data_IF_766068700015
#
_entry.id   IF_766068700015
#
_cell.length_a   1.000
_cell.length_b   1.000
_cell.length_c   1.000
_cell.angle_alpha   90.00
_cell.angle_beta   90.00
_cell.angle_gamma   90.00
#
_symmetry.space_group_name_H-M   'P 1'
#
loop_
_entity.id
_entity.type
_entity.pdbx_description
1 polymer ?
#
# COMPACT_ATOMS: atom_id res chain seq x y z
N UNK A 1 -4.85 7.75 -23.19
CA UNK A 1 -3.93 6.85 -23.42
C UNK A 1 -2.02 7.37 -23.20
N UNK A 2 -2.07 7.30 -22.12
CA UNK A 2 -0.42 8.03 -22.13
C UNK A 2 0.05 6.88 -22.43
N UNK A 3 1.07 6.99 -23.11
CA UNK A 3 2.33 6.55 -23.56
C UNK A 3 3.58 6.07 -22.58
N UNK A 4 3.64 5.69 -21.69
CA UNK A 4 4.50 5.31 -20.83
C UNK A 4 5.60 4.37 -21.63
N UNK A 5 6.19 5.37 -22.28
CA UNK A 5 7.53 4.88 -22.54
C UNK A 5 8.88 5.50 -22.21
N UNK A 6 9.05 5.52 -20.83
CA UNK A 6 10.05 6.16 -20.26
C UNK A 6 10.68 5.21 -19.57
N UNK A 7 12.34 5.46 -20.21
CA UNK A 7 13.71 5.05 -19.26
C UNK A 7 13.10 5.60 -17.79
N UNK A 8 12.78 4.18 -16.98
CA UNK A 8 12.68 3.98 -15.70
C UNK A 8 13.56 5.40 -15.21
N UNK A 9 13.42 6.11 -14.29
CA UNK A 9 14.66 7.18 -13.63
C UNK A 9 14.00 6.63 -12.36
N UNK A 10 15.36 5.88 -12.20
CA UNK A 10 15.73 5.07 -10.61
C UNK A 10 16.05 5.84 -9.92
N UNK A 11 17.05 7.48 -9.96
CA UNK A 11 16.79 8.61 -9.42
C UNK A 11 15.62 9.06 -8.39
N UNK A 12 14.50 9.14 -9.36
CA UNK A 12 13.11 9.87 -9.14
C UNK A 12 12.78 9.09 -7.77
N UNK A 13 12.70 7.48 -8.93
CA UNK A 13 11.95 6.18 -7.82
C UNK A 13 12.55 6.52 -6.15
N UNK A 14 13.83 6.12 -6.35
CA UNK A 14 14.68 5.88 -5.07
C UNK A 14 14.36 7.48 -3.97
N UNK A 15 14.78 8.54 -4.69
CA UNK A 15 14.18 9.69 -4.16
C UNK A 15 12.66 9.98 -3.48
N UNK A 16 11.67 9.56 -4.04
CA UNK A 16 10.03 8.84 -3.49
C UNK A 16 10.27 8.51 -2.55
N UNK A 17 10.85 7.26 -2.95
CA UNK A 17 10.73 6.36 -1.58
C UNK A 17 11.45 7.07 -0.33
N UNK A 18 12.87 7.15 -0.72
CA UNK A 18 13.50 7.80 0.59
C UNK A 18 13.19 8.91 1.45
N UNK A 19 12.39 9.98 0.45
CA UNK A 19 11.54 11.31 1.38
C UNK A 19 10.20 10.51 1.69
N UNK A 20 10.02 9.42 1.01
CA UNK A 20 8.50 9.54 2.11
C UNK A 20 8.64 8.35 3.13
N UNK A 21 9.56 7.71 3.05
CA UNK A 21 9.95 6.71 4.25
C UNK A 21 10.14 7.76 5.57
N UNK A 22 11.00 8.50 5.45
CA UNK A 22 11.86 9.49 6.34
C UNK A 22 10.75 10.71 6.73
N UNK A 23 9.39 10.90 5.59
CA UNK A 23 8.98 11.83 6.22
C UNK A 23 7.82 10.88 7.33
N UNK A 24 7.30 9.30 7.09
CA UNK A 24 6.98 8.81 8.02
C UNK A 24 7.41 8.17 9.40
N UNK A 25 8.73 8.13 9.34
CA UNK A 25 9.50 7.89 10.62
C UNK A 25 9.41 9.78 11.13
N UNK A 26 10.03 10.36 10.49
CA UNK A 26 9.93 11.79 11.31
C UNK A 26 8.73 12.06 12.37
N UNK A 27 7.46 11.40 11.53
CA UNK A 27 6.49 11.71 12.86
C UNK A 27 6.09 10.06 13.67
N UNK A 28 6.99 9.07 13.78
CA UNK A 28 7.00 8.04 14.78
C UNK A 28 5.67 7.03 13.71
N UNK A 29 5.48 7.05 12.86
CA UNK A 29 4.50 6.30 11.93
C UNK A 29 5.32 4.94 12.04
N UNK A 30 3.92 3.83 12.27
CA UNK A 30 4.26 2.32 11.91
C UNK A 30 3.76 2.48 10.46
N UNK A 31 4.81 1.94 9.84
CA UNK A 31 4.31 1.73 8.50
C UNK A 31 5.19 0.33 7.52
N UNK A 32 4.77 0.45 6.54
CA UNK A 32 5.80 -0.94 5.92
C UNK A 32 5.14 -1.08 4.45
N UNK A 33 6.14 -1.35 3.67
CA UNK A 33 5.92 -1.40 1.98
C UNK A 33 4.91 -2.69 1.83
N UNK A 34 3.80 -2.46 0.85
CA UNK A 34 3.32 -3.72 0.90
C UNK A 34 2.59 -3.45 -0.76
N UNK A 35 1.49 -4.59 -0.91
CA UNK A 35 1.03 -4.46 -2.12
C UNK A 35 1.54 -5.10 -3.28
N UNK A 36 1.92 -4.01 -4.51
CA UNK A 36 2.20 -4.34 -5.90
C UNK A 36 3.88 -4.14 -5.71
N UNK A 37 3.96 -2.98 -5.14
CA UNK A 37 5.23 -2.53 -4.80
C UNK A 37 6.27 -4.09 -4.48
N UNK A 38 5.71 -3.88 -2.96
CA UNK A 38 6.59 -5.48 -2.34
C UNK A 38 6.41 -6.69 -3.18
N UNK A 39 5.42 -6.83 -3.82
CA UNK A 39 5.22 -8.02 -4.77
C UNK A 39 6.79 -8.15 -5.62
N UNK A 40 6.48 -7.02 -6.27
CA UNK A 40 7.01 -6.54 -7.85
C UNK A 40 8.74 -6.97 -7.32
N UNK A 41 9.61 -6.54 -6.20
CA UNK A 41 10.57 -5.90 -5.38
C UNK A 41 10.84 -7.72 -4.82
N UNK A 42 10.15 -7.81 -4.27
CA UNK A 42 10.44 -9.75 -3.96
C UNK A 42 10.68 -10.86 -4.77
N UNK A 43 10.00 -10.85 -6.52
CA UNK A 43 9.53 -11.28 -7.28
C UNK A 43 10.65 -10.81 -8.57
N UNK A 44 10.87 -9.80 -8.80
CA UNK A 44 11.90 -9.32 -10.06
C UNK A 44 12.93 -8.86 -9.40
N UNK A 45 13.34 -8.42 -7.96
CA UNK A 45 14.10 -7.34 -7.22
C UNK A 45 13.65 -5.65 -7.87
N UNK A 46 12.63 -5.19 -8.79
CA UNK A 46 12.64 -3.81 -9.10
C UNK A 46 11.07 -3.92 -9.12
N UNK A 47 10.39 -2.21 -9.28
CA UNK A 47 9.23 -2.43 -9.23
C UNK A 47 8.52 -2.74 -10.36
N UNK A 48 7.39 -3.50 -10.38
CA UNK A 48 7.33 -3.38 -12.32
C UNK A 48 7.28 -2.36 -12.81
N UNK A 49 7.68 -2.69 -14.40
CA UNK A 49 7.76 -1.82 -15.51
C UNK A 49 6.68 -1.42 -15.81
N UNK A 50 5.02 -1.25 -15.41
CA UNK A 50 4.00 -0.74 -15.31
C UNK A 50 3.38 0.09 -14.43
N UNK A 51 4.12 -0.57 -13.10
CA UNK A 51 4.11 0.68 -11.58
C UNK A 51 4.61 1.84 -11.62
N UNK A 52 3.69 2.70 -11.15
CA UNK A 52 4.57 4.28 -10.96
C UNK A 52 4.05 4.83 -9.34
N UNK A 53 3.71 3.80 -8.65
CA UNK A 53 3.47 3.82 -7.43
C UNK A 53 4.29 3.01 -6.18
N UNK A 54 4.34 3.54 -4.86
CA UNK A 54 4.72 2.78 -3.65
C UNK A 54 3.38 2.64 -2.65
N UNK A 55 3.11 1.31 -2.58
CA UNK A 55 1.91 1.17 -1.71
C UNK A 55 2.56 0.78 -0.08
N UNK A 56 2.03 1.99 0.64
CA UNK A 56 2.88 2.16 2.02
C UNK A 56 1.61 1.57 2.81
N UNK A 57 1.61 0.88 3.59
CA UNK A 57 0.18 0.12 4.80
C UNK A 57 1.12 1.24 5.84
N UNK A 58 0.12 2.26 6.48
CA UNK A 58 0.03 3.00 7.88
C UNK A 58 -0.59 1.97 8.70
N UNK A 59 -0.20 1.44 10.02
CA UNK A 59 -0.84 1.17 11.08
C UNK A 59 -1.91 2.27 11.83
N UNK A 60 -2.82 2.35 11.88
CA UNK A 60 -4.17 3.29 12.39
C UNK A 60 -4.30 5.00 11.51
N UNK A 61 -5.34 5.64 12.33
CA UNK A 61 -5.37 6.84 11.22
C UNK A 61 -4.43 8.28 12.07
N UNK A 62 -4.72 8.01 13.12
CA UNK A 62 -4.73 9.18 14.40
C UNK A 62 -3.42 9.98 13.78
N UNK A 63 -2.36 9.89 13.20
CA UNK A 63 -1.57 10.53 12.57
C UNK A 63 -1.21 11.04 11.08
N UNK A 64 -2.59 10.99 10.40
CA UNK A 64 -2.98 11.71 9.20
C UNK A 64 -2.57 12.99 8.76
N UNK A 65 -2.93 13.94 10.03
CA UNK A 65 -2.68 15.82 10.00
C UNK A 65 -1.00 15.96 9.73
N UNK A 66 -0.24 14.97 11.16
CA UNK A 66 1.14 15.06 11.08
C UNK A 66 1.76 14.56 9.92
N UNK A 67 1.04 13.06 9.14
CA UNK A 67 1.77 12.77 8.06
C UNK A 67 2.00 13.51 6.82
N UNK A 68 0.92 14.40 6.82
CA UNK A 68 0.34 14.78 5.98
C UNK A 68 1.22 16.42 5.84
N UNK A 69 2.29 16.79 7.03
CA UNK A 69 2.61 17.96 7.79
C UNK A 69 4.26 17.58 7.38
N UNK A 70 4.54 16.34 7.82
CA UNK A 70 6.06 15.86 7.68
C UNK A 70 6.51 16.00 5.95
N UNK A 71 5.22 15.64 5.22
CA UNK A 71 6.26 15.57 3.81
C UNK A 71 6.33 17.25 3.26
N UNK A 72 7.74 17.19 2.66
CA UNK A 72 7.96 18.44 2.08
C UNK A 72 6.88 18.93 0.89
N UNK A 73 7.23 20.20 0.57
CA UNK A 73 6.02 21.07 -0.45
C UNK A 73 6.39 19.89 -2.23
N UNK A 74 7.25 19.83 -2.08
CA UNK A 74 7.84 18.54 -3.66
C UNK A 74 6.53 17.24 -3.44
N UNK A 75 6.02 16.84 -2.44
CA UNK A 75 5.29 15.69 -2.30
C UNK A 75 3.35 16.60 -2.27
N UNK A 76 2.76 16.43 -3.34
CA UNK A 76 1.93 17.39 -3.56
C UNK A 76 0.40 16.17 -3.33
N UNK A 77 -0.57 16.70 -2.23
CA UNK A 77 -1.74 15.83 -2.06
C UNK A 77 -2.32 15.38 -3.35
N UNK A 78 -2.55 14.40 -3.66
CA UNK A 78 -3.64 14.15 -4.32
C UNK A 78 -5.15 13.69 -3.55
N UNK A 79 -6.00 14.81 -4.01
CA UNK A 79 -7.48 14.66 -3.47
C UNK A 79 -8.16 14.30 -3.68
N UNK A 80 -8.08 13.53 -4.79
CA UNK A 80 -8.75 12.25 -5.53
C UNK A 80 -8.61 10.80 -4.53
N UNK A 81 -7.40 10.87 -4.11
CA UNK A 81 -7.20 9.86 -3.34
C UNK A 81 -7.30 9.38 -1.85
N UNK A 82 -8.04 10.62 -1.30
CA UNK A 82 -8.43 10.66 0.40
C UNK A 82 -9.77 10.13 0.27
N UNK A 83 -9.63 8.85 0.63
CA UNK A 83 -10.65 7.95 0.74
C UNK A 83 -11.14 7.82 2.22
N UNK A 84 -12.47 8.27 2.32
CA UNK A 84 -12.76 7.80 3.95
C UNK A 84 -14.05 7.00 3.80
N UNK A 85 -14.03 5.96 4.06
CA UNK A 85 -15.06 4.87 4.53
C UNK A 85 -15.58 4.66 5.66
N UNK A 86 -16.46 4.09 6.13
CA UNK A 86 -17.38 3.70 7.13
C UNK A 86 -16.52 4.86 8.23
N UNK A 87 -16.32 6.31 7.88
CA UNK A 87 -15.84 7.50 8.43
C UNK A 87 -14.58 7.30 9.24
N UNK A 88 -13.71 6.23 8.52
CA UNK A 88 -12.17 6.07 8.67
C UNK A 88 -11.20 6.86 7.07
N UNK A 89 -10.18 7.09 7.51
CA UNK A 89 -9.40 7.37 6.67
C UNK A 89 -8.67 6.07 6.20
N UNK A 90 -9.05 5.65 4.58
CA UNK A 90 -8.92 4.32 4.19
C UNK A 90 -7.41 4.29 3.40
N UNK A 91 -7.19 5.71 2.62
CA UNK A 91 -6.45 5.74 1.51
C UNK A 91 -6.34 7.32 1.75
N UNK A 92 -4.58 7.58 1.36
CA UNK A 92 -4.25 9.03 1.15
C UNK A 92 -3.24 8.49 0.36
N UNK A 93 -3.23 9.84 -0.67
CA UNK A 93 -1.79 9.56 -1.55
C UNK A 93 -1.37 11.36 -2.12
N UNK A 94 0.13 11.07 -2.08
CA UNK A 94 1.02 11.86 -2.79
C UNK A 94 1.72 11.92 -4.10
N UNK A 95 1.46 12.91 -4.90
CA UNK A 95 2.32 13.03 -6.26
C UNK A 95 3.85 13.29 -5.75
N UNK A 96 5.30 12.84 -6.54
CA UNK A 96 6.49 13.23 -5.98
C UNK A 96 6.84 13.10 -7.78
N UNK A 97 6.85 14.17 -8.74
CA UNK A 97 7.09 14.30 -10.01
C UNK A 97 5.89 13.28 -10.67
N UNK A 98 7.26 12.07 -11.01
CA UNK A 98 6.12 11.20 -11.92
C UNK A 98 5.85 9.36 -10.90
N UNK A 99 6.11 9.74 -9.67
CA UNK A 99 5.99 9.01 -8.95
C UNK A 99 4.48 8.92 -7.68
N UNK A 100 3.57 8.08 -7.21
CA UNK A 100 2.43 8.00 -6.80
C UNK A 100 3.34 7.54 -5.26
N UNK A 101 3.13 7.98 -4.00
CA UNK A 101 3.18 7.57 -2.77
C UNK A 101 1.91 7.05 -2.09
N UNK A 102 1.19 6.19 -2.64
CA UNK A 102 0.08 5.80 -1.61
C UNK A 102 0.36 5.58 -0.20
N UNK A 103 -0.58 5.70 0.76
CA UNK A 103 -1.03 5.46 1.68
C UNK A 103 -2.21 4.72 2.15
N UNK A 104 -2.06 3.39 2.57
CA UNK A 104 -3.60 3.02 2.83
C UNK A 104 -2.97 2.97 4.46
N UNK A 105 -4.43 2.95 5.20
CA UNK A 105 -4.54 2.82 6.43
C UNK A 105 -5.31 1.52 7.37
N UNK A 106 -4.43 0.55 8.50
CA UNK A 106 -5.06 -0.35 8.42
C UNK A 106 -5.39 -0.14 9.75
N UNK A 107 -6.96 -0.76 10.42
CA UNK A 107 -7.12 -0.61 11.77
C UNK A 107 -6.91 -1.82 12.21
N UNK A 108 -6.77 -1.94 13.79
CA UNK A 108 -6.85 -2.96 14.37
C UNK A 108 -8.43 -3.50 14.82
N UNK A 109 -8.07 -5.14 14.26
CA UNK A 109 -9.54 -5.55 14.37
C UNK A 109 -9.63 -7.09 15.11
N UNK A 110 -8.99 -6.95 16.24
CA UNK A 110 -8.33 -8.31 17.04
C UNK A 110 -6.92 -9.02 16.31
N UNK A 111 -7.42 -10.40 15.81
CA UNK A 111 -6.32 -11.22 15.18
C UNK A 111 -5.74 -10.71 14.06
N UNK A 112 -6.59 -9.41 13.30
CA UNK A 112 -6.57 -9.09 11.69
C UNK A 112 -6.31 -7.47 11.85
N UNK A 113 -5.41 -7.26 10.62
CA UNK A 113 -5.82 -5.59 10.19
C UNK A 113 -6.23 -5.62 9.28
N UNK A 114 -7.47 -4.31 9.44
CA UNK A 114 -8.22 -4.11 8.40
C UNK A 114 -8.04 -3.14 7.65
N UNK A 115 -8.58 -3.07 6.14
CA UNK A 115 -8.62 -1.76 5.10
C UNK A 115 -9.89 -2.07 4.58
N UNK A 116 -10.37 -0.84 4.00
CA UNK A 116 -11.73 -0.89 3.23
C UNK A 116 -11.14 -0.13 1.94
N UNK A 117 -11.69 -0.50 1.30
CA UNK A 117 -11.48 0.12 -0.29
C UNK A 117 -12.72 -0.12 -1.11
N UNK A 118 -12.97 0.59 -2.37
CA UNK A 118 -13.53 0.97 -3.52
C UNK A 118 -13.40 -0.03 -4.23
N UNK A 119 -13.79 -1.17 -4.64
CA UNK A 119 -14.11 -1.53 -6.14
C UNK A 119 -15.13 -1.41 -6.98
N UNK A 120 -14.32 -1.27 -8.46
CA UNK A 120 -15.62 -1.65 -9.71
C UNK A 120 -16.39 -3.09 -9.34
N UNK A 121 -17.85 -3.01 -9.69
CA UNK A 121 -18.74 -4.39 -9.94
C UNK A 121 -18.98 -4.21 -11.44
N UNK A 122 -20.22 -5.14 -11.58
CA UNK A 122 -20.53 -4.89 -13.24
C UNK A 122 -21.41 -3.92 -13.07
N UNK A 123 -22.34 -3.53 -12.19
CA UNK A 123 -23.24 -2.45 -12.36
C UNK A 123 -23.18 -1.11 -11.13
N UNK A 124 -22.12 -1.17 -10.52
CA UNK A 124 -21.64 -0.06 -9.41
C UNK A 124 -20.68 -0.45 -8.68
N UNK A 125 -19.84 1.22 -8.21
CA UNK A 125 -18.38 0.57 -7.37
C UNK A 125 -18.86 0.08 -6.33
N UNK A 126 -18.52 -1.03 -4.96
CA UNK A 126 -18.89 -1.68 -4.27
C UNK A 126 -17.62 -1.07 -3.07
N UNK A 127 -18.02 -1.76 -2.08
CA UNK A 127 -17.04 -1.21 -0.91
C UNK A 127 -16.98 -2.73 -0.64
N UNK A 128 -15.33 -3.46 -0.06
CA UNK A 128 -14.63 -4.42 0.53
C UNK A 128 -13.92 -4.34 1.43
N UNK A 129 -13.50 -5.26 1.92
CA UNK A 129 -12.60 -5.30 3.02
C UNK A 129 -11.11 -6.57 3.09
N UNK A 130 -10.08 -6.15 2.99
CA UNK A 130 -8.93 -6.30 3.30
C UNK A 130 -9.08 -6.60 4.43
N UNK A 131 -8.01 -8.22 5.12
CA UNK A 131 -7.82 -8.78 6.28
C UNK A 131 -6.75 -8.95 6.33
N UNK A 132 -5.91 -8.73 7.05
CA UNK A 132 -4.32 -9.15 7.00
C UNK A 132 -3.96 -9.78 8.35
N UNK A 133 -3.45 -10.83 8.59
CA UNK A 133 -2.34 -11.33 9.53
C UNK A 133 -2.12 -10.27 10.39
N UNK A 134 -2.94 -9.39 11.85
CA UNK A 134 -1.45 -8.92 12.68
C UNK A 134 -0.62 -8.99 12.90
N UNK A 135 -0.10 -10.82 13.49
CA UNK A 135 0.71 -10.80 13.62
C UNK A 135 2.14 -10.46 12.70
N UNK A 136 2.09 -10.45 11.40
CA UNK A 136 2.95 -10.49 10.27
C UNK A 136 3.43 -8.65 10.39
N UNK A 137 2.69 -8.01 10.99
CA UNK A 137 3.10 -6.80 11.49
C UNK A 137 3.47 -5.44 12.50
N UNK A 138 3.35 -7.11 13.62
CA UNK A 138 3.80 -6.72 15.09
C UNK A 138 5.36 -6.33 15.14
N UNK A 139 6.34 -7.04 14.40
CA UNK A 139 7.58 -7.08 13.88
C UNK A 139 8.07 -6.82 12.68
N UNK A 140 7.87 -5.79 12.00
CA UNK A 140 8.30 -5.60 10.86
C UNK A 140 9.83 -5.51 11.06
N UNK A 141 10.24 -6.22 9.90
CA UNK A 141 11.48 -6.90 9.10
C UNK A 141 12.04 -5.16 8.30
N UNK A 142 13.29 -5.54 7.83
CA UNK A 142 13.51 -4.51 6.82
C UNK A 142 14.01 -4.66 5.61
N UNK A 143 13.97 -4.06 4.64
CA UNK A 143 14.24 -4.75 3.31
C UNK A 143 15.05 -3.62 2.40
N UNK A 144 16.47 -3.85 1.84
CA UNK A 144 17.36 -2.44 1.53
C UNK A 144 16.91 -2.77 0.11
N UNK A 145 16.40 -1.71 -0.19
CA UNK A 145 15.86 -1.33 -2.02
C UNK A 145 16.86 -0.08 -2.21
N UNK A 146 17.74 -0.27 -3.64
CA UNK A 146 18.47 0.50 -3.88
C UNK A 146 19.17 1.44 -2.87
N UNK A 147 19.83 1.05 -1.37
CA UNK A 147 20.45 1.38 -0.25
C UNK A 147 19.31 2.18 0.36
N UNK A 148 17.61 2.01 0.20
CA UNK A 148 17.03 2.55 1.30
C UNK A 148 16.56 1.61 1.98
N UNK A 149 16.22 1.56 3.38
CA UNK A 149 15.70 0.48 4.56
C UNK A 149 14.09 0.70 4.42
N UNK A 150 13.61 0.03 3.79
CA UNK A 150 12.28 -0.13 3.96
C UNK A 150 11.55 -1.17 4.99
N UNK A 151 10.94 -0.77 5.95
CA UNK A 151 9.95 -1.69 6.96
C UNK A 151 9.03 -2.82 5.96
N UNK A 152 9.13 -3.87 6.05
CA UNK A 152 8.25 -4.70 5.87
C UNK A 152 7.34 -5.87 6.08
N UNK A 153 6.34 -6.61 6.31
CA UNK A 153 5.70 -7.32 6.74
C UNK A 153 6.88 -8.77 7.55
N UNK A 154 6.84 -9.37 8.42
CA UNK A 154 7.87 -10.29 8.90
C UNK A 154 6.67 -11.61 9.37
N UNK A 155 6.92 -12.77 8.42
CA UNK A 155 7.61 -13.06 7.82
C UNK A 155 7.38 -12.74 5.99
N UNK A 156 7.67 -11.75 5.38
CA UNK A 156 7.68 -11.26 3.81
C UNK A 156 6.70 -12.31 2.91
N UNK A 157 7.43 -13.67 3.21
CA UNK A 157 6.70 -14.68 2.25
C UNK A 157 5.22 -15.24 2.90
N UNK A 158 5.01 -14.90 4.28
CA UNK A 158 3.39 -15.27 4.63
C UNK A 158 2.83 -14.10 4.51
N UNK A 159 2.85 -12.89 4.38
CA UNK A 159 2.33 -12.11 3.87
C UNK A 159 2.16 -12.09 2.10
N UNK A 160 2.99 -12.26 1.41
CA UNK A 160 2.79 -12.72 -0.12
C UNK A 160 1.82 -13.95 -0.41
N UNK A 161 2.05 -14.67 0.42
CA UNK A 161 1.01 -16.18 0.26
C UNK A 161 -0.41 -15.58 0.43
N UNK A 162 -0.54 -15.35 2.03
CA UNK A 162 -1.46 -14.27 2.28
C UNK A 162 -2.55 -14.02 1.14
N UNK A 163 -1.53 -12.69 0.98
CA UNK A 163 -2.21 -11.89 -0.23
C UNK A 163 -2.89 -12.35 -1.05
N UNK A 164 -1.64 -12.90 -2.02
CA UNK A 164 -1.74 -13.45 -3.38
C UNK A 164 -2.16 -15.24 -3.57
N UNK A 165 -1.88 -15.92 -2.63
CA UNK A 165 -1.88 -17.33 -2.66
C UNK A 165 -0.40 -17.85 -3.22
N UNK A 166 -0.29 -19.37 -2.54
CA UNK A 166 0.82 -20.11 -2.19
C UNK A 166 1.92 -19.98 -4.21
N UNK A 167 0.94 -19.39 -5.38
CA UNK A 167 1.73 -19.22 -6.52
C UNK A 167 2.05 -17.56 -6.88
N UNK A 168 2.30 -16.97 -5.95
CA UNK A 168 2.27 -15.15 -5.74
C UNK A 168 3.87 -15.05 -6.74
N UNK A 169 4.70 -15.92 -6.50
CA UNK A 169 5.71 -15.92 -7.74
C UNK A 169 5.90 -16.19 -9.12
N UNK A 170 5.09 -17.46 -9.76
CA UNK A 170 4.74 -17.18 -10.76
C UNK A 170 3.26 -16.75 -11.45
N UNK A 171 2.17 -16.25 -10.94
CA UNK A 171 1.30 -15.47 -11.26
C UNK A 171 1.24 -14.84 -11.96
N UNK A 172 0.03 -14.67 -13.08
CA UNK A 172 0.69 -13.73 -14.31
C UNK A 172 -0.10 -12.34 -13.69
N UNK A 173 1.02 -11.49 -14.49
CA UNK A 173 0.66 -10.09 -13.97
C UNK A 173 0.08 -9.62 -15.23
N UNK A 174 -1.15 -9.86 -15.94
CA UNK A 174 -1.69 -9.42 -16.87
C UNK A 174 -2.54 -8.00 -16.77
N UNK A 175 -2.84 -6.66 -17.77
CA UNK A 175 -2.32 -5.33 -17.39
C UNK A 175 -4.04 -5.42 -17.51
N UNK A 176 -5.12 -6.63 -17.15
CA UNK A 176 -6.31 -6.49 -17.36
C UNK A 176 -6.83 -6.95 -15.52
N UNK A 177 -5.40 -7.00 -14.66
CA UNK A 177 -5.71 -7.80 -13.12
C UNK A 177 -5.80 -6.63 -12.68
N UNK A 178 -7.54 -6.90 -11.81
CA UNK A 178 -8.46 -6.32 -11.04
C UNK A 178 -7.42 -6.99 -9.98
N UNK A 179 -6.61 -6.26 -9.14
CA UNK A 179 -6.08 -6.51 -7.87
C UNK A 179 -7.12 -7.39 -6.71
N UNK A 180 -7.69 -6.82 -6.56
CA UNK A 180 -9.55 -7.09 -6.16
C UNK A 180 -9.51 -8.73 -5.97
N UNK A 181 -9.58 -9.38 -7.29
CA UNK A 181 -10.03 -10.90 -7.75
C UNK A 181 -8.59 -11.42 -7.14
N UNK A 182 -8.02 -11.33 -7.08
CA UNK A 182 -6.33 -12.25 -6.91
C UNK A 182 -6.18 -12.24 -5.30
N UNK A 183 -6.35 -11.17 -4.96
CA UNK A 183 -6.15 -11.25 -3.47
C UNK A 183 -6.86 -11.34 -2.81
N UNK A 184 -6.81 -12.41 -2.17
CA UNK A 184 -6.65 -13.52 -1.05
C UNK A 184 -7.30 -13.23 -0.03
N UNK A 185 -6.66 -12.16 0.98
CA UNK A 185 -7.21 -10.99 1.92
C UNK A 185 -8.58 -10.58 1.43
N UNK A 186 -9.31 -10.42 0.62
CA UNK A 186 -10.13 -9.34 0.18
C UNK A 186 -11.35 -10.21 0.45
N UNK A 187 -12.34 -9.39 1.49
CA UNK A 187 -13.51 -10.23 1.30
C UNK A 187 -14.93 -8.72 1.06
N UNK A 188 -15.82 -9.26 0.07
CA UNK A 188 -16.96 -8.37 0.26
C UNK A 188 -17.67 -8.17 2.00
N UNK A 189 -17.77 -9.25 3.10
CA UNK A 189 -18.13 -8.70 3.99
C UNK A 189 -17.93 -7.53 4.24
N UNK A 190 -18.37 -6.57 5.33
CA UNK A 190 -18.00 -5.17 5.61
C UNK A 190 -18.24 -4.78 7.04
N UNK A 191 -18.93 -5.88 8.05
CA UNK A 191 -19.57 -6.04 9.42
C UNK A 191 -18.49 -5.96 10.66
N UNK A 192 -17.06 -6.04 10.01
CA UNK A 192 -16.57 -5.77 11.21
C UNK A 192 -16.17 -3.82 10.98
N UNK A 193 -16.32 -3.09 10.22
CA UNK A 193 -16.33 -1.54 10.30
C UNK A 193 -17.40 -1.55 11.90
N UNK A 194 -18.47 -2.14 11.86
CA UNK A 194 -19.03 -1.59 13.16
C UNK A 194 -18.60 -1.76 14.58
N UNK A 195 -17.39 -2.35 14.43
CA UNK A 195 -16.74 -3.04 16.20
C UNK A 195 -15.84 -2.18 15.68
N UNK A 196 -15.22 -1.67 14.64
CA UNK A 196 -13.64 -0.99 14.82
C UNK A 196 -14.16 0.46 15.10
N UNK A 197 -13.71 1.07 16.55
CA UNK A 197 -14.39 2.33 17.27
C UNK A 197 -12.65 3.38 17.09
#
# INVERSE_FOLDING_TARGET
MLKYNTVRDIKILTECLQIGCEALRSVGAKFWLSDGALLAIEREGEVFQHDHDFDMGIWGDGQLQEICTAFPPEFKPLGWASEIIYGKQQGYAFQYKSWIFDLRFWYDSGEYLANAQRYPSEFAWRVGTFYESKKLFTNLAEMDYHGIKVPVPNPTNEYLVERYGNDWKTFPLTGENRWWIYSKSFKSDNSIWEKIK
#
